data_IF_890774627689
#
_entry.id   IF_890774627689
#
_cell.length_a   1.000
_cell.length_b   1.000
_cell.length_c   1.000
_cell.angle_alpha   90.00
_cell.angle_beta   90.00
_cell.angle_gamma   90.00
#
_symmetry.space_group_name_H-M   'P 1'
#
loop_
_entity.id
_entity.type
_entity.pdbx_description
1 polymer ?
#
# COMPACT_ATOMS: atom_id res chain seq x y z
N UNK A 1 -151.73 -13.61 -15.59
CA UNK A 1 -150.79 -13.21 -16.56
C UNK A 1 -150.04 -12.37 -17.10
N UNK A 2 -150.06 -11.28 -16.18
CA UNK A 2 -149.24 -10.03 -16.14
C UNK A 2 -148.50 -10.16 -15.06
N UNK A 3 -148.70 -10.57 -14.02
CA UNK A 3 -148.16 -10.56 -12.41
C UNK A 3 -146.86 -11.77 -13.01
N UNK A 4 -146.87 -12.40 -13.37
CA UNK A 4 -145.98 -13.69 -13.35
C UNK A 4 -144.54 -13.56 -14.68
N UNK A 5 -145.10 -12.26 -15.70
CA UNK A 5 -144.04 -11.92 -16.31
C UNK A 5 -143.16 -11.00 -15.37
N UNK A 6 -143.87 -10.01 -15.03
CA UNK A 6 -143.29 -9.23 -13.84
C UNK A 6 -142.29 -9.61 -12.78
N UNK A 7 -143.10 -10.80 -12.06
CA UNK A 7 -141.92 -11.83 -11.33
C UNK A 7 -140.98 -12.30 -12.26
N UNK A 8 -140.45 -12.83 -13.35
CA UNK A 8 -139.78 -12.97 -13.78
C UNK A 8 -138.61 -12.48 -14.62
N UNK A 9 -139.15 -11.10 -14.69
CA UNK A 9 -138.72 -9.61 -15.24
C UNK A 9 -137.22 -9.38 -13.59
N UNK A 10 -137.72 -9.51 -13.28
CA UNK A 10 -137.34 -8.90 -11.41
C UNK A 10 -136.32 -9.88 -11.10
N UNK A 11 -136.60 -11.28 -11.14
CA UNK A 11 -135.65 -12.23 -11.21
C UNK A 11 -134.35 -12.43 -12.08
N UNK A 12 -134.70 -11.72 -13.91
CA UNK A 12 -133.42 -12.04 -14.27
C UNK A 12 -132.64 -10.38 -14.11
N UNK A 13 -133.08 -9.52 -13.24
CA UNK A 13 -132.35 -8.76 -12.82
C UNK A 13 -131.17 -8.86 -11.90
N UNK A 14 -131.20 -9.82 -11.15
CA UNK A 14 -130.41 -10.16 -9.94
C UNK A 14 -129.21 -10.92 -10.42
N UNK A 15 -128.73 -11.51 -11.80
CA UNK A 15 -128.28 -11.50 -12.65
C UNK A 15 -127.25 -10.64 -13.94
N UNK A 16 -127.61 -9.09 -13.32
CA UNK A 16 -126.70 -8.57 -14.14
C UNK A 16 -126.34 -7.37 -12.73
N UNK A 17 -125.21 -8.06 -12.32
CA UNK A 17 -123.76 -7.08 -11.57
C UNK A 17 -122.73 -7.43 -11.79
N UNK A 18 -121.91 -6.36 -12.78
CA UNK A 18 -120.67 -6.24 -13.32
C UNK A 18 -119.60 -6.82 -12.19
N UNK A 19 -118.84 -7.96 -12.94
CA UNK A 19 -117.45 -8.15 -13.51
C UNK A 19 -116.68 -7.92 -12.44
N UNK A 20 -116.22 -8.88 -11.78
CA UNK A 20 -114.58 -8.61 -11.89
C UNK A 20 -113.93 -10.02 -12.28
N UNK A 21 -112.93 -10.11 -13.33
CA UNK A 21 -112.26 -11.10 -14.04
C UNK A 21 -112.20 -12.01 -12.81
N UNK A 22 -111.72 -13.45 -13.65
CA UNK A 22 -111.54 -14.40 -12.90
C UNK A 22 -109.38 -13.64 -12.29
N UNK A 23 -109.30 -13.67 -11.58
CA UNK A 23 -107.90 -13.19 -11.51
C UNK A 23 -107.20 -14.33 -11.27
N UNK A 24 -106.86 -15.11 -12.62
CA UNK A 24 -105.33 -15.51 -12.90
C UNK A 24 -104.20 -14.76 -12.84
N UNK A 25 -104.04 -15.32 -11.50
CA UNK A 25 -102.51 -14.61 -11.09
C UNK A 25 -101.56 -16.17 -11.22
N UNK A 26 -101.10 -15.66 -12.06
CA UNK A 26 -99.65 -16.49 -12.35
C UNK A 26 -98.81 -16.38 -10.83
N UNK A 27 -99.21 -16.51 -10.01
CA UNK A 27 -98.44 -15.60 -8.36
C UNK A 27 -97.30 -17.38 -8.69
N UNK A 28 -96.47 -16.52 -9.23
CA UNK A 28 -95.17 -17.52 -8.30
C UNK A 28 -94.44 -16.98 -6.86
N UNK A 29 -95.31 -17.42 -6.20
CA UNK A 29 -94.98 -17.47 -4.65
C UNK A 29 -93.46 -17.52 -4.26
N UNK A 30 -92.69 -16.92 -4.42
CA UNK A 30 -91.35 -17.12 -3.87
C UNK A 30 -91.35 -16.79 -2.68
N UNK A 31 -91.18 -17.58 -1.57
CA UNK A 31 -91.38 -17.81 -0.13
C UNK A 31 -89.36 -18.42 -0.35
N UNK A 32 -89.20 -17.51 0.51
CA UNK A 32 -87.13 -17.74 0.48
C UNK A 32 -87.36 -19.30 1.73
N UNK A 33 -87.00 -20.30 0.92
CA UNK A 33 -86.62 -21.46 1.18
C UNK A 33 -85.75 -21.92 2.71
N UNK A 34 -84.62 -20.86 2.52
CA UNK A 34 -83.78 -20.60 3.26
C UNK A 34 -83.48 -19.22 3.49
N UNK A 35 -83.19 -18.39 4.27
CA UNK A 35 -82.51 -17.01 4.88
C UNK A 35 -81.23 -17.43 5.54
N UNK A 36 -79.83 -17.09 4.39
CA UNK A 36 -78.69 -17.38 5.14
C UNK A 36 -78.15 -15.81 4.88
N UNK A 37 -77.46 -15.99 6.03
CA UNK A 37 -76.25 -14.86 6.18
C UNK A 37 -74.94 -14.93 6.07
N UNK A 38 -74.17 -14.51 5.29
CA UNK A 38 -72.85 -14.66 5.16
C UNK A 38 -71.83 -13.52 5.55
N UNK A 39 -71.44 -13.47 6.54
CA UNK A 39 -70.10 -13.03 6.95
C UNK A 39 -68.74 -12.76 6.45
N UNK A 40 -68.24 -11.82 6.68
CA UNK A 40 -66.63 -12.11 6.27
C UNK A 40 -65.64 -13.23 6.94
N UNK A 41 -66.32 -13.38 7.96
CA UNK A 41 -64.97 -14.47 8.98
C UNK A 41 -65.82 -15.75 7.97
N UNK A 42 -67.07 -15.84 7.53
CA UNK A 42 -67.34 -17.03 6.65
C UNK A 42 -66.57 -17.58 5.33
N UNK A 43 -65.97 -16.49 5.65
CA UNK A 43 -65.59 -15.99 3.58
C UNK A 43 -64.01 -16.41 3.37
N UNK A 44 -63.48 -16.40 4.65
CA UNK A 44 -62.00 -16.09 4.84
C UNK A 44 -61.47 -17.45 6.12
N UNK A 45 -60.55 -18.04 5.96
CA UNK A 45 -59.87 -19.58 6.68
C UNK A 45 -59.97 -18.48 8.30
N UNK A 46 -60.28 -19.35 9.43
CA UNK A 46 -60.32 -19.03 10.76
C UNK A 46 -58.91 -18.75 11.25
N UNK A 47 -57.43 -19.59 10.23
CA UNK A 47 -56.00 -19.32 10.85
C UNK A 47 -55.71 -17.72 10.16
N UNK A 48 -56.62 -16.87 9.52
CA UNK A 48 -55.86 -15.74 8.91
C UNK A 48 -56.61 -14.89 9.37
N UNK A 49 -57.85 -14.71 10.77
CA UNK A 49 -58.48 -14.11 10.84
C UNK A 49 -58.16 -13.69 12.68
N UNK A 50 -58.06 -12.87 13.27
CA UNK A 50 -57.78 -12.30 14.39
C UNK A 50 -59.36 -11.52 14.76
N UNK A 51 -59.80 -11.43 15.89
CA UNK A 51 -61.11 -10.56 16.27
C UNK A 51 -60.52 -9.93 17.26
N UNK A 52 -61.06 -8.77 16.98
CA UNK A 52 -60.65 -7.79 18.12
C UNK A 52 -61.72 -7.53 19.67
N UNK A 53 -61.36 -7.23 20.08
CA UNK A 53 -62.67 -6.89 21.58
C UNK A 53 -63.95 -6.20 21.03
N UNK A 54 -63.91 -4.96 20.04
CA UNK A 54 -65.14 -4.56 19.47
C UNK A 54 -65.54 -5.32 18.62
N UNK A 55 -65.60 -6.51 18.12
CA UNK A 55 -66.10 -7.29 17.31
C UNK A 55 -65.72 -6.64 15.88
N UNK A 56 -64.62 -6.19 15.09
CA UNK A 56 -63.79 -5.94 14.35
C UNK A 56 -62.32 -7.15 14.08
N UNK A 57 -62.69 -7.67 12.39
CA UNK A 57 -61.74 -8.83 12.06
C UNK A 57 -60.36 -8.00 11.60
N UNK A 58 -59.57 -8.28 11.47
CA UNK A 58 -58.20 -8.06 11.67
C UNK A 58 -57.98 -9.37 10.83
N UNK A 59 -57.45 -8.75 9.61
CA UNK A 59 -56.75 -10.04 8.29
C UNK A 59 -55.25 -9.98 8.54
N UNK A 60 -55.20 -11.15 9.21
CA UNK A 60 -53.33 -11.56 9.52
C UNK A 60 -52.94 -12.31 8.11
N UNK A 61 -52.40 -11.63 7.80
CA UNK A 61 -51.58 -11.92 6.41
C UNK A 61 -50.44 -11.98 6.61
N UNK A 62 -49.65 -13.30 6.65
CA UNK A 62 -47.93 -13.52 6.79
C UNK A 62 -47.75 -14.39 5.28
N UNK A 63 -47.10 -13.52 4.42
CA UNK A 63 -46.53 -14.06 3.79
C UNK A 63 -44.65 -13.84 3.83
N UNK A 64 -44.80 -14.87 3.67
CA UNK A 64 -42.92 -15.13 3.84
C UNK A 64 -42.61 -14.47 2.46
N UNK A 65 -41.88 -13.76 2.89
CA UNK A 65 -41.43 -12.98 1.64
C UNK A 65 -40.26 -13.95 1.08
N UNK A 66 -40.70 -14.71 -0.21
CA UNK A 66 -40.06 -15.90 -0.64
C UNK A 66 -38.88 -15.21 -1.42
N UNK A 67 -37.60 -14.74 -0.93
CA UNK A 67 -36.29 -14.80 -1.93
C UNK A 67 -36.56 -15.89 -2.24
N UNK A 68 -36.48 -16.19 -3.65
CA UNK A 68 -36.90 -17.64 -4.34
C UNK A 68 -35.32 -17.41 -4.81
N UNK A 69 -34.45 -16.12 -5.07
CA UNK A 69 -32.68 -16.33 -5.55
C UNK A 69 -32.16 -15.22 -4.66
N UNK A 70 -31.08 -15.14 -3.92
CA UNK A 70 -30.47 -14.38 -2.82
C UNK A 70 -29.78 -13.18 -4.51
N UNK A 71 -29.58 -14.23 -5.55
CA UNK A 71 -28.52 -13.53 -6.89
C UNK A 71 -29.74 -11.81 -7.24
N UNK A 72 -30.85 -11.95 -6.82
CA UNK A 72 -31.72 -11.02 -7.44
C UNK A 72 -32.06 -9.93 -6.71
N UNK A 73 -31.43 -9.95 -5.13
CA UNK A 73 -31.40 -8.91 -4.45
C UNK A 73 -30.23 -8.33 -4.32
N UNK A 74 -29.14 -9.36 -4.53
CA UNK A 74 -27.69 -9.03 -3.81
C UNK A 74 -26.87 -9.38 -5.21
N UNK A 75 -26.51 -8.46 -5.83
CA UNK A 75 -25.26 -8.34 -6.94
C UNK A 75 -24.06 -7.61 -6.40
N UNK A 76 -23.32 -8.85 -6.54
CA UNK A 76 -21.47 -7.69 -6.11
C UNK A 76 -21.25 -7.23 -7.50
N UNK A 77 -21.04 -6.32 -7.80
CA UNK A 77 -20.50 -6.07 -9.11
C UNK A 77 -18.72 -6.14 -9.45
N UNK A 78 -18.67 -6.57 -10.65
CA UNK A 78 -17.06 -6.43 -11.08
C UNK A 78 -16.23 -5.07 -10.55
N UNK A 79 -15.32 -5.15 -10.10
CA UNK A 79 -14.13 -3.53 -10.15
C UNK A 79 -12.99 -3.91 -11.02
N UNK A 80 -12.52 -2.38 -11.13
CA UNK A 80 -11.61 -2.48 -12.06
C UNK A 80 -10.73 -1.11 -11.17
N UNK A 81 -9.65 -1.38 -10.91
CA UNK A 81 -9.29 -0.33 -9.98
C UNK A 81 -7.52 -0.25 -11.03
N UNK A 82 -6.91 1.04 -11.45
CA UNK A 82 -6.07 1.46 -11.52
C UNK A 82 -4.85 2.19 -10.83
N UNK A 83 -3.74 2.14 -11.00
CA UNK A 83 -2.74 2.53 -10.39
C UNK A 83 -1.26 3.48 -10.67
N UNK A 84 -1.13 3.88 -10.31
CA UNK A 84 0.42 4.33 -11.03
C UNK A 84 1.00 4.93 -10.30
N UNK A 85 2.82 4.34 -10.53
CA UNK A 85 3.65 5.20 -9.12
C UNK A 85 4.72 5.34 -9.96
N UNK A 86 5.12 5.89 -9.73
CA UNK A 86 6.26 7.02 -10.16
C UNK A 86 7.75 7.13 -9.64
N UNK A 87 9.13 6.56 -9.49
CA UNK A 87 9.68 6.64 -8.57
C UNK A 87 10.04 8.21 -8.64
N UNK A 88 10.39 8.92 -7.59
CA UNK A 88 11.28 10.61 -7.70
C UNK A 88 12.32 10.24 -7.35
N UNK A 89 13.64 11.08 -7.84
CA UNK A 89 14.80 10.83 -7.83
C UNK A 89 15.13 10.24 -6.45
N UNK A 90 16.36 10.09 -5.79
CA UNK A 90 17.24 9.55 -4.91
C UNK A 90 17.91 10.93 -4.42
N UNK A 91 17.24 10.89 -3.12
CA UNK A 91 17.70 11.93 -2.30
C UNK A 91 19.18 11.45 -1.39
N UNK A 92 20.63 11.44 -1.58
CA UNK A 92 21.51 11.02 -0.61
C UNK A 92 21.51 12.44 0.37
N UNK A 93 21.97 11.26 2.00
CA UNK A 93 21.53 12.19 2.95
C UNK A 93 23.21 12.21 3.13
N UNK A 94 23.51 13.20 3.63
CA UNK A 94 25.02 13.54 4.17
C UNK A 94 25.41 12.65 5.41
N UNK A 95 26.78 12.12 4.95
CA UNK A 95 27.06 10.85 5.82
C UNK A 95 28.78 11.43 5.80
N UNK A 96 29.25 11.18 7.05
CA UNK A 96 31.13 11.57 7.36
C UNK A 96 31.95 9.69 7.82
N UNK A 97 32.54 9.61 6.89
CA UNK A 97 33.24 8.77 7.19
C UNK A 97 34.80 9.34 7.89
N UNK A 98 34.96 8.87 9.18
CA UNK A 98 36.42 9.35 9.57
C UNK A 98 37.30 8.17 9.85
N UNK A 99 38.42 8.38 9.46
CA UNK A 99 39.29 7.72 9.76
C UNK A 99 41.09 8.27 10.87
N UNK A 100 41.06 7.83 11.53
CA UNK A 100 42.49 8.68 12.61
C UNK A 100 43.62 7.55 12.00
N UNK A 101 44.66 8.07 11.93
CA UNK A 101 46.00 7.91 11.39
C UNK A 101 47.09 8.26 12.40
N UNK A 102 46.99 7.32 13.76
CA UNK A 102 47.21 8.17 14.80
C UNK A 102 48.93 8.41 15.48
N UNK A 103 49.18 8.73 16.07
CA UNK A 103 51.02 9.24 16.63
C UNK A 103 51.80 7.54 17.04
N UNK A 104 51.15 6.71 17.20
CA UNK A 104 51.11 4.96 17.79
C UNK A 104 51.38 4.37 16.56
N UNK A 105 51.23 5.00 15.29
CA UNK A 105 51.28 4.14 14.57
C UNK A 105 52.27 4.93 13.20
N UNK A 106 52.59 6.24 13.37
CA UNK A 106 53.55 6.76 13.04
C UNK A 106 54.65 6.70 13.57
N UNK A 107 54.46 7.12 14.64
CA UNK A 107 55.72 6.56 15.30
C UNK A 107 55.44 5.55 16.73
N UNK A 108 56.26 4.50 16.61
CA UNK A 108 55.69 3.37 17.09
C UNK A 108 56.08 3.15 18.28
N UNK A 109 57.00 4.03 18.72
CA UNK A 109 57.70 4.29 20.52
C UNK A 109 57.10 5.21 20.89
N UNK A 110 56.51 6.31 20.11
CA UNK A 110 55.04 6.76 21.47
C UNK A 110 53.92 5.36 21.75
N UNK A 111 53.39 4.87 21.79
CA UNK A 111 53.12 3.55 22.28
C UNK A 111 53.03 3.55 23.72
N UNK A 112 54.78 3.61 24.04
CA UNK A 112 55.47 3.49 25.28
C UNK A 112 55.66 4.60 26.15
N UNK A 113 55.89 5.41 25.19
CA UNK A 113 55.91 6.36 26.21
C UNK A 113 54.18 7.98 26.08
N UNK A 114 53.07 7.10 25.81
CA UNK A 114 51.83 7.49 26.03
C UNK A 114 51.88 7.75 27.41
N UNK A 115 51.09 9.18 27.55
CA UNK A 115 51.43 9.87 29.12
C UNK A 115 52.62 10.30 29.80
N UNK A 116 53.30 10.21 28.96
CA UNK A 116 54.81 10.84 29.37
C UNK A 116 55.35 12.17 28.81
N UNK A 117 55.96 12.91 29.17
CA UNK A 117 56.84 14.03 28.43
C UNK A 117 57.70 13.85 27.41
N UNK A 118 58.35 13.49 26.41
CA UNK A 118 59.60 13.23 25.35
C UNK A 118 58.68 14.09 24.25
N UNK A 119 60.58 14.19 23.13
CA UNK A 119 60.13 15.02 21.90
C UNK A 119 60.07 13.68 21.37
N UNK A 120 59.07 14.42 20.15
CA UNK A 120 58.93 13.76 19.03
C UNK A 120 60.15 13.78 17.37
N UNK A 121 60.51 12.84 16.98
CA UNK A 121 61.52 13.60 15.98
C UNK A 121 60.75 13.69 14.49
N UNK A 122 61.06 14.47 14.18
CA UNK A 122 60.03 14.56 12.34
C UNK A 122 60.02 13.20 11.67
N UNK A 123 59.05 12.45 11.16
CA UNK A 123 58.22 11.50 10.44
C UNK A 123 58.52 11.76 9.04
N UNK A 124 58.83 10.95 8.06
CA UNK A 124 58.63 10.47 6.33
C UNK A 124 57.93 9.25 6.74
N UNK A 125 56.88 9.27 6.03
CA UNK A 125 56.66 7.49 5.99
C UNK A 125 55.72 7.48 3.89
N UNK A 126 55.52 6.73 3.94
CA UNK A 126 54.81 5.68 3.00
C UNK A 126 54.27 5.04 3.24
N UNK A 127 53.35 4.93 4.01
CA UNK A 127 52.41 3.57 4.64
C UNK A 127 51.43 2.85 3.55
N UNK A 128 51.23 3.39 2.40
CA UNK A 128 50.66 2.82 1.69
C UNK A 128 49.06 2.38 1.94
N UNK A 129 48.52 2.46 3.01
CA UNK A 129 47.50 1.65 3.82
C UNK A 129 46.61 2.02 3.30
N UNK A 130 45.53 1.63 2.91
CA UNK A 130 44.53 1.71 2.34
C UNK A 130 43.06 1.26 3.60
N UNK A 131 42.02 2.11 3.97
CA UNK A 131 40.81 2.37 4.26
C UNK A 131 39.78 2.44 3.58
N UNK A 132 39.29 1.20 3.71
CA UNK A 132 37.70 0.76 2.94
C UNK A 132 36.93 1.66 3.69
N UNK A 133 35.85 2.17 2.43
CA UNK A 133 34.61 3.07 2.18
C UNK A 133 33.65 2.60 1.75
N UNK A 134 33.23 1.54 2.52
CA UNK A 134 31.95 0.84 1.87
C UNK A 134 30.36 1.30 1.92
N UNK A 135 29.93 2.23 0.73
CA UNK A 135 28.93 2.73 0.77
C UNK A 135 27.92 1.79 -0.24
N UNK A 136 28.29 0.90 -0.54
CA UNK A 136 27.42 -0.18 -1.95
C UNK A 136 25.80 -0.76 -1.27
N UNK A 137 25.77 -0.71 -0.60
CA UNK A 137 24.43 -1.21 0.25
C UNK A 137 23.45 0.04 0.34
N UNK A 138 23.98 1.04 0.15
CA UNK A 138 23.01 2.47 0.97
C UNK A 138 23.09 3.60 -0.45
N UNK A 139 23.81 3.48 -1.37
CA UNK A 139 23.38 4.57 -2.60
C UNK A 139 23.40 4.21 -4.02
N UNK A 140 24.68 2.72 -4.17
CA UNK A 140 25.07 2.76 -5.16
C UNK A 140 26.08 1.91 -5.67
N UNK A 141 26.28 0.58 -6.40
CA UNK A 141 27.44 -0.37 -6.49
C UNK A 141 28.14 0.36 -7.20
N UNK A 142 27.94 1.05 -8.38
CA UNK A 142 28.73 2.02 -9.43
C UNK A 142 27.87 3.17 -9.80
N UNK A 143 28.91 4.58 -10.15
CA UNK A 143 27.84 6.03 -10.90
C UNK A 143 29.01 6.61 -10.87
N UNK A 144 28.90 7.07 -12.20
CA UNK A 144 29.80 8.33 -13.24
C UNK A 144 28.66 9.60 -13.34
N UNK A 145 29.43 10.51 -12.66
CA UNK A 145 28.87 12.01 -12.50
C UNK A 145 28.64 12.84 -13.53
N UNK A 146 28.05 13.65 -13.50
CA UNK A 146 28.09 14.91 -14.28
C UNK A 146 28.80 15.83 -13.74
N UNK A 147 27.86 15.81 -12.67
CA UNK A 147 28.14 17.30 -11.24
C UNK A 147 28.01 16.47 -10.45
N UNK A 148 28.93 16.91 -8.81
CA UNK A 148 29.11 16.33 -7.53
C UNK A 148 30.40 16.89 -7.37
N UNK A 149 30.51 16.82 -5.56
CA UNK A 149 32.06 17.23 -5.09
C UNK A 149 31.82 16.32 -4.25
N UNK A 150 33.04 16.08 -3.75
CA UNK A 150 33.73 15.37 -2.22
C UNK A 150 34.09 16.43 -1.63
N UNK A 151 33.79 16.67 -0.63
CA UNK A 151 34.90 17.56 0.63
C UNK A 151 35.43 17.15 1.56
N UNK A 152 36.83 16.80 1.52
CA UNK A 152 37.74 16.13 2.69
C UNK A 152 38.28 16.95 2.99
N UNK A 153 38.33 16.86 4.45
CA UNK A 153 38.61 17.13 5.69
C UNK A 153 39.33 16.76 6.69
N UNK A 154 40.61 17.57 7.04
CA UNK A 154 41.46 16.85 7.89
C UNK A 154 41.52 17.51 9.23
N UNK A 155 41.49 16.67 10.20
CA UNK A 155 41.78 17.16 11.35
C UNK A 155 43.29 16.92 12.16
N UNK A 156 44.22 17.82 12.35
CA UNK A 156 45.15 17.31 13.03
C UNK A 156 45.05 17.68 14.61
N UNK A 157 44.99 16.21 15.67
CA UNK A 157 45.37 16.24 16.53
C UNK A 157 47.24 16.25 16.84
N UNK A 158 48.24 15.84 16.22
CA UNK A 158 48.89 15.78 16.60
C UNK A 158 49.90 16.69 17.19
N UNK A 159 50.53 16.71 18.19
CA UNK A 159 51.15 18.05 19.10
C UNK A 159 52.35 18.62 18.13
N UNK A 160 52.19 18.14 16.62
CA UNK A 160 53.25 18.74 15.90
C UNK A 160 53.00 18.82 14.54
N UNK A 161 53.46 19.88 13.31
CA UNK A 161 52.94 19.94 12.32
C UNK A 161 52.96 19.05 11.08
N UNK A 162 52.01 19.19 11.12
CA UNK A 162 51.77 17.92 10.01
C UNK A 162 52.40 18.67 8.35
N UNK A 163 53.69 18.22 7.87
CA UNK A 163 53.97 19.00 7.01
C UNK A 163 52.97 18.78 5.23
N UNK A 164 53.10 17.95 5.33
CA UNK A 164 52.39 17.30 3.93
C UNK A 164 51.43 15.81 4.63
N UNK A 165 50.51 15.75 3.72
CA UNK A 165 49.72 14.35 3.64
C UNK A 165 49.66 14.17 2.18
N UNK A 166 49.50 13.30 1.70
CA UNK A 166 49.72 13.06 0.06
C UNK A 166 48.28 11.95 0.28
N UNK A 167 47.39 11.75 -0.57
CA UNK A 167 46.03 10.65 -0.36
C UNK A 167 45.68 10.45 -1.62
N UNK A 168 44.94 9.03 -2.34
CA UNK A 168 44.47 8.56 -3.20
C UNK A 168 43.40 8.42 -2.76
N UNK A 169 41.74 8.82 -3.07
CA UNK A 169 40.96 8.10 -3.32
C UNK A 169 40.36 7.39 -4.58
N UNK A 170 40.31 5.78 -4.16
CA UNK A 170 40.89 4.72 -5.39
C UNK A 170 39.59 3.97 -5.45
N UNK A 171 39.02 3.88 -6.26
CA UNK A 171 37.93 2.35 -6.57
C UNK A 171 38.51 1.33 -5.85
N UNK A 172 37.67 0.70 -4.89
CA UNK A 172 38.26 -0.72 -3.94
C UNK A 172 38.36 -2.05 -5.19
N UNK A 173 37.51 -2.29 -6.45
CA UNK A 173 37.43 -3.62 -7.40
C UNK A 173 38.42 -3.12 -8.34
N UNK A 174 38.76 -2.43 -8.90
CA UNK A 174 39.24 -1.75 -9.87
C UNK A 174 40.94 -0.88 -9.82
N UNK A 175 41.14 -0.69 -8.79
CA UNK A 175 41.78 0.40 -8.22
C UNK A 175 42.09 1.30 -9.06
N UNK A 176 41.10 2.07 -9.69
CA UNK A 176 40.66 3.09 -10.44
C UNK A 176 41.11 4.62 -9.61
N UNK A 177 41.86 5.28 -9.47
CA UNK A 177 41.68 6.30 -8.65
C UNK A 177 41.08 7.42 -9.54
N UNK A 178 40.11 8.08 -7.96
CA UNK A 178 38.79 8.80 -8.83
C UNK A 178 39.32 10.03 -7.69
N UNK A 179 40.35 10.33 -6.75
CA UNK A 179 40.79 11.64 -7.07
C UNK A 179 41.96 11.79 -6.26
N UNK A 180 43.18 12.44 -6.55
CA UNK A 180 44.19 12.53 -6.06
C UNK A 180 44.11 13.70 -5.22
N UNK A 181 44.65 13.85 -3.82
CA UNK A 181 44.90 15.34 -3.07
C UNK A 181 46.07 15.89 -2.01
N UNK A 182 46.24 16.52 -1.41
CA UNK A 182 47.02 16.84 -0.56
C UNK A 182 46.93 17.56 0.07
N UNK A 183 47.26 17.89 1.15
CA UNK A 183 47.11 18.78 2.47
C UNK A 183 48.77 18.96 2.88
N UNK A 184 49.36 20.22 3.16
CA UNK A 184 50.37 20.83 3.58
C UNK A 184 49.99 21.93 4.85
N UNK A 185 51.10 21.62 5.43
CA UNK A 185 51.33 22.74 6.35
C UNK A 185 50.38 23.06 7.46
N UNK A 186 49.87 22.11 8.38
CA UNK A 186 48.99 21.45 9.17
C UNK A 186 49.37 21.65 10.44
N UNK A 187 49.08 22.78 11.17
CA UNK A 187 49.04 23.15 12.20
C UNK A 187 48.86 21.93 13.38
N UNK A 188 49.41 22.12 14.90
CA UNK A 188 48.70 21.59 15.44
C UNK A 188 47.13 22.05 16.32
N UNK A 189 46.32 20.92 16.02
CA UNK A 189 45.09 21.16 16.75
C UNK A 189 44.17 21.82 15.51
N UNK A 190 44.57 21.98 13.61
CA UNK A 190 44.15 22.62 12.85
C UNK A 190 43.42 21.82 11.90
N UNK A 191 42.47 22.49 11.78
CA UNK A 191 41.29 21.70 10.48
C UNK A 191 41.77 22.44 9.39
N UNK A 192 41.62 21.42 8.34
CA UNK A 192 41.77 22.10 6.93
C UNK A 192 40.37 21.24 6.12
N UNK A 193 39.70 21.68 5.48
CA UNK A 193 39.32 20.96 4.27
C UNK A 193 39.07 21.97 2.89
N UNK A 194 39.23 20.63 2.03
CA UNK A 194 39.33 21.18 0.24
C UNK A 194 37.96 19.82 -0.74
N UNK A 195 37.47 20.94 -1.31
CA UNK A 195 36.49 20.36 -2.25
C UNK A 195 37.00 19.95 -3.69
N UNK A 196 37.00 18.08 -4.13
CA UNK A 196 37.20 17.83 -5.31
C UNK A 196 35.80 17.63 -6.00
N UNK A 197 36.14 18.08 -7.01
CA UNK A 197 35.34 17.79 -8.45
C UNK A 197 34.65 15.79 -8.68
N UNK A 198 33.78 15.73 -8.68
CA UNK A 198 33.51 14.00 -9.45
C UNK A 198 33.03 14.16 -10.63
N UNK A 199 33.05 15.36 -11.15
CA UNK A 199 32.15 15.93 -12.74
C UNK A 199 33.38 14.78 -13.71
N UNK A 200 32.21 14.29 -14.03
CA UNK A 200 33.62 12.99 -15.53
C UNK A 200 34.33 11.79 -14.70
N UNK A 201 34.02 11.53 -13.31
CA UNK A 201 34.46 10.10 -12.46
C UNK A 201 33.28 8.95 -12.32
N UNK A 202 34.05 7.67 -12.76
CA UNK A 202 33.37 6.50 -12.59
C UNK A 202 33.66 6.68 -10.96
N UNK A 203 32.65 6.11 -10.28
CA UNK A 203 32.74 6.62 -8.09
C UNK A 203 32.46 4.85 -8.63
N UNK A 204 32.81 4.17 -7.55
CA UNK A 204 32.21 2.44 -6.62
C UNK A 204 31.66 2.67 -5.10
N UNK A 205 30.77 1.66 -5.29
CA UNK A 205 29.87 2.06 -4.15
C UNK A 205 31.06 1.90 -2.70
N UNK A 206 32.27 0.63 -2.85
CA UNK A 206 33.19 0.76 -2.04
C UNK A 206 34.38 1.83 -2.86
N UNK A 207 34.85 2.31 -1.79
CA UNK A 207 36.01 3.51 -2.00
C UNK A 207 37.16 2.91 -0.96
N UNK A 208 38.28 3.22 -1.54
CA UNK A 208 39.58 2.94 -0.82
C UNK A 208 40.25 4.34 -0.48
N UNK A 209 40.31 4.72 0.72
CA UNK A 209 40.82 6.19 1.22
C UNK A 209 42.46 5.52 1.62
N UNK A 210 43.26 5.62 0.09
CA UNK A 210 45.05 5.22 0.25
C UNK A 210 46.25 6.54 0.77
N UNK A 211 46.60 6.68 1.62
CA UNK A 211 47.52 7.73 2.34
C UNK A 211 48.74 7.14 1.71
N UNK A 212 48.94 7.92 0.71
CA UNK A 212 50.45 7.21 -0.05
C UNK A 212 51.60 8.07 0.38
N UNK A 213 51.71 9.39 1.23
CA UNK A 213 52.92 10.14 2.16
C UNK A 213 52.22 10.69 3.23
N UNK A 214 53.23 10.85 4.39
CA UNK A 214 53.14 11.69 5.38
C UNK A 214 54.28 12.31 5.83
N UNK A 215 54.39 13.59 6.09
CA UNK A 215 55.69 14.39 6.46
C UNK A 215 54.96 14.59 8.16
N UNK A 216 55.86 14.71 9.18
CA UNK A 216 55.47 15.40 10.09
C UNK A 216 57.08 16.68 10.64
N UNK A 217 56.96 17.34 11.27
CA UNK A 217 58.06 18.18 11.85
C UNK A 217 58.29 17.57 13.25
N UNK A 218 59.64 17.77 13.58
CA UNK A 218 59.90 17.58 14.94
C UNK A 218 58.99 18.21 15.88
N UNK A 219 58.72 18.09 17.18
CA UNK A 219 58.25 18.93 18.28
C UNK A 219 58.94 19.59 19.02
N UNK A 220 58.42 21.33 18.98
CA UNK A 220 59.45 22.07 19.10
C UNK A 220 59.28 21.76 20.99
N UNK A 221 60.67 20.72 21.16
CA UNK A 221 60.82 20.41 22.51
C UNK A 221 59.99 19.39 23.29
N UNK A 222 60.07 18.99 24.22
CA UNK A 222 59.08 17.63 25.18
C UNK A 222 57.71 18.34 25.05
N UNK A 223 56.90 17.41 24.99
CA UNK A 223 55.29 17.27 24.78
C UNK A 223 54.47 16.32 25.27
N UNK A 224 53.70 16.66 26.16
CA UNK A 224 53.01 15.55 26.42
C UNK A 224 52.76 14.02 25.35
N UNK A 225 52.94 13.31 25.64
CA UNK A 225 53.08 11.81 24.22
C UNK A 225 51.51 11.20 24.58
N UNK A 226 50.18 11.32 23.13
CA UNK A 226 49.53 10.90 23.34
C UNK A 226 49.55 10.08 22.35
N UNK A 227 49.28 8.68 22.47
CA UNK A 227 49.93 7.71 20.95
C UNK A 227 48.46 7.31 20.27
N UNK A 228 47.23 7.66 21.34
CA UNK A 228 46.32 7.59 20.14
C UNK A 228 45.42 8.91 19.85
N UNK A 229 46.18 10.29 19.60
CA UNK A 229 46.20 10.90 18.39
C UNK A 229 46.26 11.27 17.57
N UNK A 230 45.88 11.60 16.31
CA UNK A 230 46.34 11.31 14.95
C UNK A 230 45.63 12.47 13.78
N UNK A 231 46.36 12.12 12.84
CA UNK A 231 45.03 12.51 11.55
C UNK A 231 43.96 11.99 11.18
N UNK A 232 42.84 12.80 11.62
CA UNK A 232 41.21 12.49 11.45
C UNK A 232 41.19 12.92 10.07
N UNK A 233 40.63 11.93 9.28
CA UNK A 233 40.11 11.97 7.60
C UNK A 233 38.56 11.89 8.01
N UNK A 234 37.89 12.99 7.54
CA UNK A 234 36.42 13.34 7.27
C UNK A 234 36.14 13.03 5.92
N UNK A 235 35.45 12.50 5.12
CA UNK A 235 35.11 12.70 4.35
C UNK A 235 33.31 12.99 4.05
N UNK A 236 32.90 14.18 3.35
CA UNK A 236 31.12 14.28 2.93
C UNK A 236 30.95 14.58 1.36
N UNK A 237 30.12 13.64 0.72
CA UNK A 237 29.74 14.65 -0.33
C UNK A 237 28.55 15.00 -1.17
N UNK A 238 28.47 16.09 -1.79
CA UNK A 238 26.94 16.95 -1.96
C UNK A 238 27.30 17.38 -3.64
N UNK A 239 25.95 17.74 -4.06
CA UNK A 239 25.34 17.67 -5.00
C UNK A 239 25.04 17.09 -6.42
N UNK A 240 25.52 15.66 -5.90
CA UNK A 240 25.65 14.49 -6.71
C UNK A 240 24.32 14.62 -8.16
N UNK A 241 25.07 14.40 -8.81
CA UNK A 241 24.19 14.15 -10.50
C UNK A 241 24.59 13.01 -11.46
N UNK A 242 24.28 11.88 -10.90
CA UNK A 242 24.98 11.09 -11.89
C UNK A 242 24.54 11.15 -13.54
N UNK A 243 25.20 10.77 -14.81
CA UNK A 243 24.85 10.75 -16.35
C UNK A 243 24.64 8.91 -15.87
N UNK A 244 25.19 8.06 -15.04
CA UNK A 244 24.79 6.91 -15.26
C UNK A 244 24.80 6.25 -13.83
N UNK A 245 24.39 5.61 -13.26
CA UNK A 245 24.45 5.03 -11.89
C UNK A 245 23.83 3.00 -12.00
N UNK A 246 24.54 2.37 -11.89
CA UNK A 246 24.17 1.41 -10.86
C UNK A 246 23.70 1.26 -9.46
N UNK A 247 22.44 1.12 -9.26
CA UNK A 247 21.87 1.12 -8.16
C UNK A 247 22.00 0.10 -7.61
N UNK A 248 22.36 -0.18 -6.14
CA UNK A 248 21.79 -1.55 -5.57
C UNK A 248 20.86 -1.08 -4.78
N UNK A 249 19.59 -1.20 -5.19
CA UNK A 249 18.16 -0.93 -4.63
C UNK A 249 18.45 -1.76 -3.33
N UNK A 250 17.76 -0.93 -2.58
CA UNK A 250 17.75 -1.81 -1.47
C UNK A 250 16.10 -2.46 -1.75
N UNK A 251 15.56 -3.65 -0.98
CA UNK A 251 14.56 -4.14 -0.70
C UNK A 251 13.46 -3.54 -0.14
N UNK A 252 13.03 -2.46 -1.02
CA UNK A 252 11.79 -1.80 -0.53
C UNK A 252 10.74 -2.12 -0.94
N UNK A 253 9.50 -1.27 0.28
CA UNK A 253 8.45 -1.36 -0.23
C UNK A 253 7.64 -0.62 -0.88
N UNK A 254 7.57 -0.46 -2.06
CA UNK A 254 7.19 0.50 -3.25
C UNK A 254 6.13 0.82 -2.69
N UNK A 255 4.85 -0.18 -2.34
CA UNK A 255 3.48 0.42 -1.97
C UNK A 255 2.97 -0.80 -0.89
N UNK A 256 2.42 0.06 -0.06
CA UNK A 256 1.41 -1.17 0.54
C UNK A 256 0.13 -0.27 0.89
N UNK A 257 -0.85 -0.93 0.34
CA UNK A 257 -2.62 -0.49 0.36
C UNK A 257 -3.10 -1.52 0.66
N UNK A 258 -4.12 -0.87 1.17
CA UNK A 258 -5.41 -1.78 2.28
C UNK A 258 -6.39 -0.87 1.90
N UNK A 259 -7.43 -1.70 0.38
CA UNK A 259 -8.94 -0.83 0.35
C UNK A 259 -9.58 -1.65 0.99
N UNK A 260 -10.87 -0.78 1.62
CA UNK A 260 -12.05 -1.76 2.40
C UNK A 260 -12.82 -1.32 1.25
N UNK A 261 -13.70 -2.60 0.71
CA UNK A 261 -14.55 -2.50 -0.30
C UNK A 261 -16.11 -2.22 0.42
N UNK A 262 -16.80 -1.03 0.55
CA UNK A 262 -17.80 -0.74 1.42
C UNK A 262 -19.41 -1.46 0.51
N UNK A 263 -19.80 -2.59 0.46
CA UNK A 263 -22.14 -2.31 0.13
C UNK A 263 -22.58 -2.41 0.82
N UNK A 264 -23.65 -1.24 0.27
CA UNK A 264 -24.68 -0.92 0.73
C UNK A 264 -26.15 -1.58 0.39
N UNK A 265 -26.58 -2.59 1.25
CA UNK A 265 -27.32 -3.30 0.95
C UNK A 265 -28.78 -3.19 1.49
N UNK A 266 -29.06 -1.66 1.61
CA UNK A 266 -30.29 -1.31 2.50
C UNK A 266 -30.80 -1.56 3.49
N UNK A 267 -29.86 -1.54 4.83
CA UNK A 267 -29.98 -2.36 5.76
C UNK A 267 -29.90 -3.50 6.89
N UNK A 268 -29.49 -5.09 5.70
CA UNK A 268 -29.04 -5.80 5.73
C UNK A 268 -27.75 -5.61 6.08
N UNK A 269 -27.50 -6.47 7.45
CA UNK A 269 -25.60 -6.42 7.51
C UNK A 269 -24.94 -7.73 7.04
N UNK A 270 -24.40 -7.79 5.80
CA UNK A 270 -23.45 -8.81 5.30
C UNK A 270 -22.88 -8.88 6.06
N UNK A 271 -22.24 -10.42 6.51
CA UNK A 271 -21.21 -11.33 7.60
C UNK A 271 -20.54 -11.59 6.27
N UNK A 272 -21.01 -12.24 5.91
CA UNK A 272 -20.30 -13.60 4.80
C UNK A 272 -20.11 -13.89 3.08
N UNK A 273 -19.35 -14.11 2.86
CA UNK A 273 -20.02 -14.35 0.90
C UNK A 273 -19.13 -15.74 0.77
N UNK A 274 -19.60 -16.23 0.44
CA UNK A 274 -19.32 -18.00 -0.21
C UNK A 274 -19.37 -17.72 -1.78
N UNK A 275 -18.35 -17.79 -2.25
CA UNK A 275 -17.87 -17.62 -3.84
C UNK A 275 -17.55 -18.78 -4.32
N UNK A 276 -18.77 -18.75 -5.55
CA UNK A 276 -18.68 -20.37 -6.04
C UNK A 276 -17.39 -20.28 -7.68
N UNK A 277 -17.21 -19.12 -7.87
CA UNK A 277 -16.30 -19.02 -8.96
C UNK A 277 -16.19 -17.98 -8.80
N UNK A 278 -15.05 -17.01 -9.32
CA UNK A 278 -14.19 -15.66 -9.78
C UNK A 278 -13.43 -16.07 -10.40
N UNK A 279 -12.48 -14.63 -11.15
CA UNK A 279 -11.12 -14.31 -11.09
C UNK A 279 -10.50 -13.38 -10.58
N UNK A 280 -9.46 -12.61 -10.65
CA UNK A 280 -8.56 -11.89 -10.73
C UNK A 280 -7.78 -11.76 -12.00
N UNK A 281 -7.82 -10.78 -12.51
CA UNK A 281 -7.14 -10.11 -13.70
C UNK A 281 -6.23 -9.36 -13.38
N UNK A 282 -4.65 -9.28 -13.52
CA UNK A 282 -3.99 -8.61 -12.77
C UNK A 282 -3.12 -7.96 -14.15
N UNK A 283 -3.09 -6.71 -14.58
CA UNK A 283 -2.31 -6.24 -15.58
C UNK A 283 -1.50 -5.04 -14.85
N UNK A 284 -0.07 -5.49 -15.34
CA UNK A 284 1.13 -4.77 -15.09
C UNK A 284 2.05 -4.02 -16.17
N UNK A 285 2.39 -2.87 -16.27
CA UNK A 285 3.19 -2.00 -17.51
C UNK A 285 4.13 -1.79 -16.29
N UNK A 286 5.35 -2.24 -16.70
CA UNK A 286 6.50 -1.42 -15.89
C UNK A 286 7.53 -1.06 -16.52
N UNK A 287 8.51 0.16 -16.32
CA UNK A 287 9.70 0.46 -17.15
C UNK A 287 10.70 0.40 -16.13
N UNK A 288 10.71 -0.31 -15.06
CA UNK A 288 11.21 -0.49 -13.83
C UNK A 288 12.48 -1.25 -14.40
N UNK A 289 14.06 -1.47 -14.41
CA UNK A 289 15.11 -2.18 -15.00
C UNK A 289 15.66 -3.44 -13.79
N UNK A 290 14.47 -3.90 -13.41
CA UNK A 290 14.75 -4.64 -11.99
C UNK A 290 13.65 -5.84 -11.90
N UNK A 291 13.57 -6.51 -11.43
CA UNK A 291 12.03 -7.66 -11.11
C UNK A 291 11.31 -6.96 -10.24
N UNK A 292 9.94 -7.09 -10.29
CA UNK A 292 8.85 -6.63 -9.06
C UNK A 292 8.55 -7.54 -8.66
N UNK A 293 8.44 -7.80 -6.98
CA UNK A 293 7.25 -8.88 -6.78
C UNK A 293 5.88 -8.15 -5.70
N UNK A 294 5.18 -8.68 -6.73
CA UNK A 294 3.87 -7.93 -6.42
C UNK A 294 3.12 -9.10 -5.66
N UNK A 295 2.54 -8.71 -4.39
CA UNK A 295 2.25 -9.76 -3.46
C UNK A 295 0.62 -8.80 -3.19
N UNK A 296 -0.32 -9.63 -3.46
CA UNK A 296 -1.88 -9.61 -3.15
C UNK A 296 -2.57 -10.34 -2.49
N UNK A 297 -3.12 -10.12 -1.42
CA UNK A 297 -3.73 -10.66 -0.54
C UNK A 297 -5.17 -10.05 0.21
N UNK A 298 -6.22 -11.22 -0.13
CA UNK A 298 -7.68 -10.81 0.27
C UNK A 298 -7.82 -11.36 1.57
N UNK A 299 -7.80 -10.11 2.27
CA UNK A 299 -7.73 -10.52 4.07
C UNK A 299 -9.03 -11.16 4.46
N UNK A 300 -9.17 -11.36 5.59
CA UNK A 300 -10.04 -12.35 6.16
C UNK A 300 -10.96 -13.08 5.19
N UNK A 301 -10.45 -13.80 3.66
CA UNK A 301 -10.78 -14.69 2.89
C UNK A 301 -10.35 -16.16 3.35
N UNK A 302 -11.06 -17.36 2.77
CA UNK A 302 -10.98 -18.54 3.57
C UNK A 302 -10.90 -19.65 2.33
N UNK A 303 -9.88 -20.33 1.88
CA UNK A 303 -10.49 -21.40 1.27
C UNK A 303 -11.31 -22.39 1.67
N UNK A 304 -12.32 -22.85 0.72
CA UNK A 304 -13.37 -23.93 0.66
C UNK A 304 -12.87 -24.59 2.07
N UNK A 305 -11.58 -25.61 2.03
CA UNK A 305 -11.20 -26.47 2.99
C UNK A 305 -10.53 -25.93 4.29
N UNK A 306 -10.87 -24.54 4.23
CA UNK A 306 -10.35 -23.98 5.96
C UNK A 306 -8.91 -23.25 5.76
N UNK A 307 -8.50 -23.30 4.35
CA UNK A 307 -7.38 -22.92 4.08
C UNK A 307 -6.45 -21.29 4.84
N UNK A 308 -5.40 -20.78 4.44
CA UNK A 308 -5.04 -19.40 4.76
C UNK A 308 -6.20 -18.60 3.22
N UNK A 309 -6.05 -17.48 4.00
CA UNK A 309 -6.29 -16.16 3.02
C UNK A 309 -5.91 -16.82 1.81
N UNK A 310 -6.49 -16.04 0.60
CA UNK A 310 -6.35 -15.97 -0.85
C UNK A 310 -5.07 -14.93 -0.75
N UNK A 311 -3.84 -15.28 -1.32
CA UNK A 311 -2.96 -14.68 -0.95
C UNK A 311 -2.00 -14.90 -2.84
N UNK A 312 -1.52 -13.86 -3.38
CA UNK A 312 -1.16 -14.18 -4.74
C UNK A 312 0.20 -13.42 -5.02
N UNK A 313 1.55 -14.09 -5.39
CA UNK A 313 2.45 -13.40 -5.31
C UNK A 313 2.76 -13.62 -7.00
N UNK A 314 3.31 -12.45 -7.45
CA UNK A 314 3.63 -12.06 -9.13
C UNK A 314 4.41 -11.82 -9.24
N UNK A 315 5.81 -12.45 -9.93
CA UNK A 315 6.96 -11.38 -10.47
C UNK A 315 7.02 -10.83 -11.94
N UNK A 316 7.32 -9.66 -11.90
CA UNK A 316 7.27 -8.84 -13.33
C UNK A 316 8.63 -8.75 -13.37
N UNK A 317 9.03 -9.19 -14.48
CA UNK A 317 10.47 -9.19 -15.14
C UNK A 317 10.88 -8.01 -15.12
N UNK A 318 12.86 -7.84 -14.73
CA UNK A 318 13.21 -6.22 -15.13
C UNK A 318 12.67 -5.35 -16.81
N UNK A 319 12.41 -4.59 -16.55
CA UNK A 319 12.30 -4.07 -17.95
C UNK A 319 14.13 -3.56 -18.70
N UNK A 320 14.38 -3.76 -19.94
CA UNK A 320 15.72 -3.31 -20.33
C UNK A 320 15.67 -1.94 -20.85
N UNK A 321 16.48 -1.34 -20.40
CA UNK A 321 16.68 0.52 -20.64
C UNK A 321 15.84 0.90 -21.52
N UNK A 322 15.09 1.75 -21.32
CA UNK A 322 13.89 2.32 -22.34
C UNK A 322 12.78 1.50 -22.75
N UNK A 323 12.58 0.47 -22.46
CA UNK A 323 11.92 -0.62 -22.70
C UNK A 323 10.05 -0.51 -21.76
N UNK A 324 9.42 -1.39 -22.13
CA UNK A 324 8.45 -1.41 -21.01
C UNK A 324 7.38 -3.20 -20.76
N UNK A 325 7.46 -3.56 -19.95
CA UNK A 325 7.62 -5.10 -19.63
C UNK A 325 5.62 -4.91 -19.26
N UNK A 326 5.41 -6.07 -19.30
CA UNK A 326 3.72 -6.24 -19.14
C UNK A 326 3.69 -7.21 -18.81
N UNK A 327 2.92 -7.23 -17.75
CA UNK A 327 2.53 -8.57 -17.24
C UNK A 327 0.45 -8.79 -17.26
N UNK A 328 0.33 -10.08 -17.49
CA UNK A 328 -1.35 -9.82 -17.68
C UNK A 328 -1.40 -11.14 -17.35
N UNK A 329 -2.16 -11.55 -16.52
CA UNK A 329 -2.23 -13.06 -15.57
C UNK A 329 -3.64 -12.88 -15.00
N UNK A 330 -4.39 -14.14 -14.87
CA UNK A 330 -5.69 -14.49 -14.46
C UNK A 330 -5.75 -16.02 -13.12
N UNK A 331 -5.95 -15.29 -12.23
CA UNK A 331 -6.04 -16.15 -11.57
C UNK A 331 -7.52 -16.47 -10.49
N UNK A 332 -7.68 -17.33 -10.55
CA UNK A 332 -9.19 -18.32 -9.52
C UNK A 332 -8.97 -17.99 -8.27
N UNK A 333 -10.04 -17.29 -8.24
CA UNK A 333 -10.52 -17.14 -6.43
C UNK A 333 -11.54 -18.04 -6.17
N UNK A 334 -11.91 -19.03 -6.78
CA UNK A 334 -12.87 -20.39 -6.43
C UNK A 334 -11.82 -21.27 -5.28
#
# INVERSE_FOLDING_TARGET
MEKTILSFLMITLLFVGCRKEKFSSDSKWLAPVLETELTLGDLVPDSLLSTNYDNSLNLVFEEEYGITNLEDILKIPDRVDSLEVTLSSLVLDDRSFEDTLTLGELYPPANLLHGKEASVPAQELEPNESTEIDVSEEFFSTATFIEGYIDITITNELPMEAELLEFQLINANDNEIVITGTFENMAPNSTVSKSYSLAGKTVNGVLELRVTKIKTKETDGEVTIDATKGLIVSLGVRDLKPSYAKAVFPAQNLLERFDETKYEFGGAKLTKVDVKSGFIRMRVQSSIEEAIILDYLIPNSKSVKGGPPVRREWTVPAARPGETVYLNEEFSIA
#
